data_IF_762362342932
#
_entry.id   IF_762362342932
#
_cell.length_a   1.000
_cell.length_b   1.000
_cell.length_c   1.000
_cell.angle_alpha   90.00
_cell.angle_beta   90.00
_cell.angle_gamma   90.00
#
_symmetry.space_group_name_H-M   'P 1'
#
loop_
_entity.id
_entity.type
_entity.pdbx_description
1 polymer ?
#
# COMPACT_ATOMS: atom_id res chain seq x y z
N UNK A 1 -6.95 0.83 17.49
CA UNK A 1 -6.38 0.54 15.95
C UNK A 1 -5.46 1.41 15.22
N UNK A 2 -6.12 3.18 15.43
CA UNK A 2 -5.10 4.04 15.12
C UNK A 2 -4.17 4.12 16.18
N UNK A 3 -4.33 4.20 17.55
CA UNK A 3 -4.07 4.00 18.93
C UNK A 3 -2.28 3.48 18.54
N UNK A 4 -2.72 2.16 18.36
CA UNK A 4 -1.77 1.34 18.42
C UNK A 4 -0.50 1.53 17.80
N UNK A 5 -1.07 1.73 16.56
CA UNK A 5 -0.03 1.68 15.27
C UNK A 5 0.61 2.81 15.96
N UNK A 6 0.18 4.37 15.81
CA UNK A 6 0.76 5.50 16.40
C UNK A 6 2.00 5.16 17.62
N UNK A 7 1.55 4.67 18.45
CA UNK A 7 2.18 3.66 19.60
C UNK A 7 3.61 2.85 19.17
N UNK A 8 2.91 1.82 18.08
CA UNK A 8 4.79 1.59 17.49
C UNK A 8 5.19 2.31 16.26
N UNK A 9 4.60 3.40 16.15
CA UNK A 9 5.51 3.90 14.83
C UNK A 9 6.29 4.79 15.67
N UNK A 10 5.87 5.39 17.01
CA UNK A 10 6.58 5.98 17.94
C UNK A 10 7.76 5.41 18.23
N UNK A 11 7.37 4.01 19.24
CA UNK A 11 8.50 3.41 19.33
C UNK A 11 10.02 2.94 18.77
N UNK A 12 9.16 2.62 17.47
CA UNK A 12 10.33 2.62 16.07
C UNK A 12 10.81 3.67 15.76
N UNK A 13 10.37 4.99 15.73
CA UNK A 13 10.90 6.16 15.62
C UNK A 13 11.78 6.57 16.07
N UNK A 14 12.04 6.12 17.67
CA UNK A 14 12.61 6.42 18.43
C UNK A 14 14.08 6.04 18.38
N UNK A 15 15.27 6.98 18.11
CA UNK A 15 16.59 6.30 17.59
C UNK A 15 17.75 5.70 18.45
N UNK A 16 17.05 5.13 19.26
CA UNK A 16 16.83 3.45 19.90
C UNK A 16 16.63 2.26 19.40
N UNK A 17 17.70 1.70 18.81
CA UNK A 17 17.53 0.26 18.31
C UNK A 17 16.88 -1.14 18.89
N UNK A 18 15.36 0.05 19.05
CA UNK A 18 14.25 -1.41 19.73
C UNK A 18 14.39 -2.09 18.75
N UNK A 19 14.60 -3.51 19.11
CA UNK A 19 14.21 -4.99 18.43
C UNK A 19 12.86 -5.15 18.30
N UNK A 20 12.29 -5.60 16.66
CA UNK A 20 10.98 -5.43 16.80
C UNK A 20 10.20 -6.61 17.80
N UNK A 21 10.86 -7.47 18.23
CA UNK A 21 11.08 -8.69 19.28
C UNK A 21 10.40 -8.04 20.78
N UNK A 22 10.88 -6.45 20.97
CA UNK A 22 11.01 -6.21 22.31
C UNK A 22 9.52 -5.40 22.11
N UNK A 23 9.68 -4.46 21.33
CA UNK A 23 8.14 -4.17 21.05
C UNK A 23 7.05 -4.94 20.70
N UNK A 24 7.01 -5.95 20.38
CA UNK A 24 6.02 -7.34 20.30
C UNK A 24 5.91 -7.93 21.38
N UNK A 25 6.54 -7.56 22.58
CA UNK A 25 6.67 -8.70 23.59
C UNK A 25 6.16 -7.34 24.77
N UNK A 26 6.32 -6.37 24.54
CA UNK A 26 5.69 -5.26 24.90
C UNK A 26 3.94 -4.99 25.43
N UNK A 27 3.87 -4.83 23.89
CA UNK A 27 2.17 -4.61 23.52
C UNK A 27 1.41 -6.12 23.50
N UNK A 28 2.00 -7.57 23.47
CA UNK A 28 1.54 -8.56 23.91
C UNK A 28 0.90 -8.96 25.31
N UNK A 29 2.12 -8.03 26.45
CA UNK A 29 1.74 -8.04 27.67
C UNK A 29 0.65 -6.59 28.13
N UNK A 30 0.34 -5.91 27.19
CA UNK A 30 -0.66 -4.94 27.49
C UNK A 30 -1.95 -5.54 26.75
N UNK A 31 -1.82 -6.89 26.55
CA UNK A 31 -2.83 -7.70 25.90
C UNK A 31 -3.20 -7.62 24.28
N UNK A 32 -2.46 -7.23 23.58
CA UNK A 32 -2.67 -6.46 22.21
C UNK A 32 -2.49 -8.38 21.29
N UNK A 33 -3.23 -8.88 20.72
CA UNK A 33 -2.68 -9.94 19.39
C UNK A 33 -1.41 -9.60 18.87
N UNK A 34 -0.65 -10.53 18.91
CA UNK A 34 0.94 -10.67 18.45
C UNK A 34 0.86 -10.33 16.63
N UNK A 35 -0.01 -11.21 15.92
CA UNK A 35 -0.63 -10.75 14.64
C UNK A 35 -0.59 -8.88 14.63
N UNK A 36 -1.72 -8.39 15.29
CA UNK A 36 -1.75 -6.91 14.53
C UNK A 36 -0.90 -6.08 15.05
N UNK A 37 -0.04 -6.57 16.00
CA UNK A 37 1.42 -5.55 16.40
C UNK A 37 1.99 -6.21 15.07
N UNK A 38 2.74 -7.03 14.65
CA UNK A 38 3.29 -6.88 13.65
C UNK A 38 2.85 -6.63 11.66
N UNK A 39 1.60 -6.63 12.07
CA UNK A 39 0.97 -6.02 10.98
C UNK A 39 1.26 -4.21 11.13
N UNK A 40 1.27 -3.63 12.05
CA UNK A 40 1.90 -2.08 12.78
C UNK A 40 3.11 -2.00 12.16
N UNK A 41 4.17 -3.22 12.39
CA UNK A 41 5.29 -2.99 12.07
C UNK A 41 5.89 -3.29 11.00
N UNK A 42 4.92 -4.06 10.55
CA UNK A 42 5.65 -4.19 8.78
C UNK A 42 4.80 -2.96 8.24
N UNK A 43 3.96 -2.35 8.59
CA UNK A 43 2.88 -0.76 7.66
C UNK A 43 4.13 0.29 7.90
N UNK A 44 4.76 0.19 9.12
CA UNK A 44 5.83 1.37 9.31
C UNK A 44 7.14 1.20 8.85
N UNK A 45 7.67 -0.15 8.66
CA UNK A 45 8.45 -0.54 7.73
C UNK A 45 8.28 -0.38 6.04
N UNK A 46 7.02 -0.70 5.90
CA UNK A 46 6.75 -0.24 4.16
C UNK A 46 6.70 1.26 4.24
N UNK A 47 6.60 2.21 5.03
CA UNK A 47 6.05 4.09 5.11
C UNK A 47 4.81 3.68 4.48
N UNK A 48 4.13 3.07 5.44
CA UNK A 48 2.45 3.36 5.04
C UNK A 48 2.28 4.19 6.30
N UNK A 49 1.00 4.95 5.59
CA UNK A 49 1.02 6.22 6.97
C UNK A 49 -0.43 5.35 7.87
N UNK A 50 0.06 5.90 9.00
CA UNK A 50 -0.82 5.22 10.34
C UNK A 50 -2.59 5.08 10.07
N UNK A 51 -3.13 6.12 9.22
CA UNK A 51 -4.43 6.23 9.23
C UNK A 51 -4.87 5.49 7.35
N UNK A 52 -6.17 4.55 7.73
CA UNK A 52 -6.38 3.82 7.01
C UNK A 52 -7.42 5.37 5.85
N UNK A 53 -7.06 5.06 4.94
CA UNK A 53 -7.50 5.63 4.13
C UNK A 53 -8.81 4.77 3.48
N UNK A 54 -10.12 5.77 3.84
CA UNK A 54 -11.33 5.04 2.91
C UNK A 54 -10.99 4.49 1.91
N UNK A 55 -11.22 3.37 1.20
CA UNK A 55 -11.57 3.07 -0.22
C UNK A 55 -12.33 3.61 -0.99
N UNK A 56 -11.02 4.85 -1.72
CA UNK A 56 -11.87 4.83 -2.79
C UNK A 56 -12.27 3.87 -4.00
N UNK A 57 -13.65 3.98 -4.43
CA UNK A 57 -14.55 3.02 -5.06
C UNK A 57 -13.54 2.93 -6.34
N UNK A 58 -14.06 2.27 -7.13
CA UNK A 58 -13.27 1.79 -8.36
C UNK A 58 -13.84 3.25 -9.41
N UNK A 59 -12.55 3.90 -9.98
CA UNK A 59 -13.15 5.04 -10.22
C UNK A 59 -14.17 4.38 -11.89
N UNK A 60 -15.49 5.02 -12.16
CA UNK A 60 -16.23 4.55 -13.04
C UNK A 60 -15.94 5.66 -14.77
N UNK A 61 -14.97 6.44 -14.15
CA UNK A 61 -14.98 7.09 -15.43
C UNK A 61 -13.31 7.46 -14.92
N UNK A 62 -12.59 8.04 -16.03
CA UNK A 62 -11.35 8.51 -15.84
C UNK A 62 -11.23 10.31 -16.71
N UNK A 63 -10.48 11.34 -15.78
CA UNK A 63 -10.54 12.65 -15.52
C UNK A 63 -9.71 12.81 -17.20
N UNK A 64 -10.11 14.05 -17.84
CA UNK A 64 -9.02 14.04 -18.72
C UNK A 64 -7.83 13.62 -18.88
N UNK A 65 -6.90 13.91 -17.65
CA UNK A 65 -5.65 14.08 -17.74
C UNK A 65 -5.15 12.24 -18.19
N UNK A 66 -5.60 11.31 -17.15
CA UNK A 66 -5.72 9.82 -17.09
C UNK A 66 -6.27 9.40 -18.46
N UNK A 67 -7.36 9.89 -19.44
CA UNK A 67 -7.66 9.33 -20.61
C UNK A 67 -6.60 9.87 -21.42
N UNK A 68 -5.86 10.90 -21.37
CA UNK A 68 -5.19 10.94 -22.20
C UNK A 68 -4.07 10.61 -22.44
N UNK A 69 -3.31 10.38 -21.07
CA UNK A 69 -2.28 9.29 -20.44
C UNK A 69 -2.65 7.57 -21.15
N UNK A 70 -3.94 7.28 -21.04
CA UNK A 70 -4.31 5.69 -21.75
C UNK A 70 -4.55 5.96 -23.10
N UNK A 71 -4.66 7.03 -23.74
CA UNK A 71 -4.59 7.10 -25.22
C UNK A 71 -3.31 7.21 -25.83
N UNK A 72 -2.19 7.83 -25.34
CA UNK A 72 -0.98 7.95 -25.56
C UNK A 72 -0.33 6.47 -25.52
N UNK A 73 -0.36 5.45 -24.66
CA UNK A 73 -0.24 4.44 -24.38
C UNK A 73 -0.61 3.25 -24.76
N UNK A 74 -2.37 3.59 -25.76
CA UNK A 74 -2.51 2.64 -26.90
C UNK A 74 -2.32 3.41 -27.86
N UNK A 75 -1.93 4.38 -28.20
CA UNK A 75 -1.44 5.08 -29.97
C UNK A 75 -0.05 4.22 -30.08
N UNK A 76 0.86 4.22 -29.19
CA UNK A 76 2.11 4.03 -29.12
C UNK A 76 2.13 1.70 -29.16
N UNK A 77 1.10 1.62 -28.99
CA UNK A 77 0.62 -0.13 -28.96
C UNK A 77 0.41 -0.74 -30.10
N UNK A 78 1.26 -1.28 -31.23
CA UNK A 78 0.66 -1.90 -32.06
C UNK A 78 -0.03 -3.35 -31.75
N UNK A 79 -1.01 -3.54 -32.18
CA UNK A 79 -2.29 -4.57 -31.69
C UNK A 79 -3.10 -4.65 -30.33
N UNK A 80 -3.50 -3.41 -29.75
CA UNK A 80 -3.95 -3.80 -28.56
C UNK A 80 -5.41 -4.08 -28.90
N UNK A 81 -5.71 -5.17 -28.18
CA UNK A 81 -6.88 -5.63 -28.11
C UNK A 81 -7.72 -5.53 -26.86
N UNK A 82 -9.04 -5.14 -26.78
CA UNK A 82 -10.01 -4.94 -25.16
C UNK A 82 -10.57 -6.30 -25.11
N UNK A 83 -9.69 -6.91 -24.82
CA UNK A 83 -10.69 -8.43 -23.95
C UNK A 83 -10.66 -8.27 -22.88
N UNK A 84 -12.11 -8.40 -22.69
CA UNK A 84 -12.49 -7.89 -21.36
C UNK A 84 -12.33 -8.58 -20.10
N UNK A 85 -11.50 -9.73 -20.24
CA UNK A 85 -11.04 -10.54 -19.23
C UNK A 85 -9.37 -11.14 -19.24
N UNK A 86 -8.52 -10.32 -19.75
CA UNK A 86 -7.29 -11.33 -19.93
C UNK A 86 -5.78 -10.11 -19.37
N UNK A 87 -4.56 -10.19 -18.79
CA UNK A 87 -3.47 -9.20 -18.55
C UNK A 87 -3.24 -8.57 -19.62
N UNK A 88 -3.22 -7.63 -19.61
CA UNK A 88 -1.85 -6.94 -21.06
C UNK A 88 -0.73 -7.48 -21.01
N UNK A 89 -0.35 -7.92 -22.19
CA UNK A 89 0.83 -7.87 -22.86
C UNK A 89 0.97 -6.74 -24.18
N UNK A 90 1.81 -5.66 -24.28
CA UNK A 90 1.58 -4.86 -25.13
C UNK A 90 3.50 -5.27 -25.38
N UNK A 91 3.27 -5.16 -26.97
CA UNK A 91 5.11 -5.54 -27.26
C UNK A 91 5.22 -3.81 -27.92
N UNK A 92 5.94 -3.68 -27.35
CA UNK A 92 6.50 -1.94 -27.83
C UNK A 92 6.98 -2.22 -29.30
N UNK A 93 6.89 -1.14 -30.02
CA UNK A 93 7.03 -0.51 -30.89
C UNK A 93 8.35 -0.28 -31.17
N UNK A 94 9.42 -1.55 -32.12
CA UNK A 94 10.61 -1.01 -31.83
C UNK A 94 11.14 0.52 -32.67
#
# INVERSE_FOLDING_TARGET
MIDLRKRVFSMLGQKGNLKNIDVVKYFVLEGFKKSTVYDAIKRCKIGLPVEDHPRSGRPTSFNKTDLKRLQNEVENCVGFSYIKHTKLKCKKKN
#
